data_IF_318369437153
#
_entry.id   IF_318369437153
#
_cell.length_a   1.000
_cell.length_b   1.000
_cell.length_c   1.000
_cell.angle_alpha   90.00
_cell.angle_beta   90.00
_cell.angle_gamma   90.00
#
_symmetry.space_group_name_H-M   'P 1'
#
loop_
_entity.id
_entity.type
_entity.pdbx_description
1 polymer ?
#
# COMPACT_ATOMS: atom_id res chain seq x y z
N UNK A 1 -6.89 -5.77 -14.59
CA UNK A 1 -7.27 -6.33 -12.94
C UNK A 1 -8.68 -5.85 -12.58
N UNK A 2 -9.34 -5.96 -12.08
CA UNK A 2 -10.32 -6.31 -11.59
C UNK A 2 -9.86 -5.23 -9.91
N UNK A 3 -11.19 -4.64 -9.69
CA UNK A 3 -11.18 -3.71 -8.76
C UNK A 3 -10.35 -4.33 -7.36
N UNK A 4 -10.31 -5.77 -7.34
CA UNK A 4 -9.70 -6.09 -5.94
C UNK A 4 -8.20 -7.06 -6.21
N UNK A 5 -7.98 -6.87 -7.54
CA UNK A 5 -6.55 -7.39 -8.04
C UNK A 5 -5.78 -5.90 -8.01
N UNK A 6 -6.05 -4.83 -7.31
CA UNK A 6 -5.37 -3.88 -7.69
C UNK A 6 -5.17 -3.13 -6.01
N UNK A 7 -6.51 -3.96 -5.24
CA UNK A 7 -6.18 -3.57 -3.68
C UNK A 7 -5.11 -4.73 -3.13
N UNK A 8 -5.02 -5.93 -3.93
CA UNK A 8 -4.36 -6.90 -3.76
C UNK A 8 -2.79 -6.52 -3.82
N UNK A 9 -2.77 -5.80 -4.85
CA UNK A 9 -1.34 -5.56 -5.69
C UNK A 9 -0.83 -4.51 -4.28
N UNK A 10 -1.73 -3.22 -3.93
CA UNK A 10 -1.00 -2.19 -3.24
C UNK A 10 -0.89 -3.00 -1.98
N UNK A 11 -1.45 -3.71 -1.69
CA UNK A 11 -1.23 -4.66 0.07
C UNK A 11 0.41 -5.53 -0.35
N UNK A 12 0.33 -5.64 -1.57
CA UNK A 12 1.58 -6.37 -1.67
C UNK A 12 3.17 -5.39 -1.98
N UNK A 13 2.57 -3.87 -2.13
CA UNK A 13 4.13 -2.89 -2.29
C UNK A 13 4.17 -2.68 -1.18
N UNK A 14 2.79 -2.48 0.01
CA UNK A 14 3.08 -1.97 1.38
C UNK A 14 4.07 -2.87 2.13
N UNK A 15 3.19 -4.44 1.79
CA UNK A 15 4.27 -5.54 2.45
C UNK A 15 6.11 -5.80 2.39
N UNK A 16 6.31 -5.23 0.83
CA UNK A 16 7.72 -4.78 0.25
C UNK A 16 8.43 -3.68 0.82
N UNK A 17 7.93 -2.47 1.34
CA UNK A 17 7.98 -1.37 1.73
C UNK A 17 8.19 -1.21 3.16
N UNK A 18 7.34 -2.20 3.77
CA UNK A 18 7.44 -2.72 5.20
C UNK A 18 8.91 -3.54 5.49
N UNK A 19 9.69 -4.02 4.69
CA UNK A 19 10.31 -5.38 4.54
C UNK A 19 11.73 -5.11 5.55
N UNK A 20 12.02 -3.91 5.60
CA UNK A 20 12.89 -3.14 6.63
C UNK A 20 12.40 -2.72 7.87
N UNK A 21 11.20 -2.94 8.08
CA UNK A 21 10.54 -2.53 9.58
C UNK A 21 10.03 -1.18 9.64
N UNK A 22 10.37 -0.78 8.85
CA UNK A 22 9.51 1.19 8.70
C UNK A 22 9.23 1.34 7.42
N UNK A 23 8.03 2.45 7.17
CA UNK A 23 7.98 2.78 5.98
C UNK A 23 8.36 4.49 5.58
N UNK A 24 9.22 4.76 4.93
CA UNK A 24 9.97 5.63 4.60
C UNK A 24 9.42 6.80 3.96
N UNK A 25 9.20 8.20 3.89
CA UNK A 25 8.70 8.76 3.36
C UNK A 25 8.66 8.82 1.45
N UNK A 26 9.99 8.41 1.65
CA UNK A 26 9.88 8.06 -0.54
C UNK A 26 9.63 6.42 -0.73
N UNK A 27 9.11 6.16 -0.28
CA UNK A 27 8.16 4.57 -0.32
C UNK A 27 6.95 5.02 -0.08
N UNK A 28 6.47 5.18 0.49
CA UNK A 28 5.07 6.07 1.10
C UNK A 28 4.56 7.17 -0.70
N UNK A 29 5.43 7.81 -0.57
CA UNK A 29 5.26 8.59 -1.91
C UNK A 29 5.21 7.93 -2.89
N UNK A 30 6.14 6.94 -3.44
CA UNK A 30 6.06 5.75 -4.44
C UNK A 30 4.46 4.98 -4.44
N UNK A 31 4.38 4.64 -3.43
CA UNK A 31 3.00 3.91 -3.38
C UNK A 31 1.98 4.74 -3.55
N UNK A 32 1.96 5.87 -3.08
CA UNK A 32 0.90 6.87 -3.62
C UNK A 32 0.31 7.51 -5.08
N UNK A 33 1.90 7.23 -5.61
CA UNK A 33 1.91 7.82 -7.08
C UNK A 33 1.17 6.57 -8.03
N UNK A 34 1.53 4.96 -7.75
CA UNK A 34 1.51 3.89 -7.97
C UNK A 34 -0.48 3.78 -7.51
N UNK A 35 -0.96 3.67 -6.52
CA UNK A 35 -2.13 3.85 -6.12
C UNK A 35 -3.17 4.85 -6.81
N UNK A 36 -2.52 5.88 -7.31
CA UNK A 36 -3.38 7.02 -8.32
C UNK A 36 -3.26 6.54 -9.68
N UNK A 37 -2.25 5.82 -10.08
CA UNK A 37 -2.02 5.09 -11.46
C UNK A 37 -3.17 4.22 -11.54
N UNK A 38 -3.48 3.22 -10.58
CA UNK A 38 -4.35 2.20 -10.25
C UNK A 38 -5.72 2.64 -10.22
N UNK A 39 -6.17 3.98 -9.81
CA UNK A 39 -7.39 4.91 -9.31
C UNK A 39 -8.08 4.33 -8.16
N UNK A 40 -6.98 4.01 -7.15
CA UNK A 40 -7.38 3.59 -6.23
C UNK A 40 -8.02 4.87 -5.10
N UNK A 41 -8.52 4.72 -4.42
CA UNK A 41 -9.07 5.57 -3.33
C UNK A 41 -8.76 5.88 -2.11
N UNK A 42 -8.25 6.97 -1.68
CA UNK A 42 -7.33 7.41 -0.39
C UNK A 42 -7.82 6.28 0.96
N UNK A 43 -8.56 6.31 0.73
CA UNK A 43 -9.58 5.51 1.95
C UNK A 43 -9.20 4.22 2.05
N UNK A 44 -9.05 3.56 1.01
CA UNK A 44 -8.61 2.13 0.23
C UNK A 44 -7.40 2.15 0.37
N UNK A 45 -6.94 3.30 0.14
CA UNK A 45 -4.86 3.00 0.70
C UNK A 45 -4.76 3.14 2.07
N UNK A 46 -5.35 3.92 2.68
CA UNK A 46 -5.18 4.13 3.95
C UNK A 46 -5.72 2.68 4.72
N UNK A 47 -6.62 1.72 4.24
CA UNK A 47 -7.34 0.56 4.74
C UNK A 47 -6.07 -0.64 4.52
N UNK A 48 -5.07 -0.82 3.10
CA UNK A 48 -4.24 -1.71 3.18
C UNK A 48 -2.79 -1.11 4.06
N UNK A 49 -2.74 0.19 3.89
CA UNK A 49 -1.49 0.36 4.80
C UNK A 49 -1.63 0.08 6.32
N UNK A 50 -2.87 0.44 6.60
CA UNK A 50 -3.03 -0.27 8.47
C UNK A 50 -3.73 -1.42 8.36
N UNK A 51 -3.99 -2.14 7.25
CA UNK A 51 -3.86 -4.05 7.54
C UNK A 51 -1.90 -4.30 7.75
N UNK A 52 -1.71 -3.78 6.89
CA UNK A 52 -0.16 -4.27 6.76
C UNK A 52 0.58 -4.00 8.20
N UNK A 53 0.19 -2.70 8.35
CA UNK A 53 1.13 -2.42 9.29
C UNK A 53 0.23 -3.18 10.79
N UNK A 54 -1.05 -4.05 11.12
CA UNK A 54 -1.51 -4.70 11.84
C UNK A 54 -0.76 -6.34 12.05
N UNK A 55 -0.15 -6.67 10.89
CA UNK A 55 0.66 -7.68 10.98
C UNK A 55 2.82 -7.18 11.41
N UNK A 56 3.06 -6.13 11.77
CA UNK A 56 4.08 -6.05 12.18
C UNK A 56 4.18 -5.45 13.69
N UNK A 57 3.30 -5.62 14.42
CA UNK A 57 2.62 -5.59 16.06
C UNK A 57 3.12 -7.23 16.50
#
# INVERSE_FOLDING_TARGET
LSHDDKLDFISCIFEVAYADGDLHYLEHHTIKKISNILKLHRNEIIAAKAEIESYLD
#
